data_IF_166982077352
#
_entry.id   IF_166982077352
#
_cell.length_a   1.000
_cell.length_b   1.000
_cell.length_c   1.000
_cell.angle_alpha   90.00
_cell.angle_beta   90.00
_cell.angle_gamma   90.00
#
_symmetry.space_group_name_H-M   'P 1'
#
loop_
_entity.id
_entity.type
_entity.pdbx_description
1 polymer ?
#
# COMPACT_ATOMS: atom_id res chain seq x y z
N UNK A 1 -1.99 46.95 -22.01
CA UNK A 1 -2.50 45.96 -22.90
C UNK A 1 -3.94 45.87 -21.80
N UNK A 2 -4.85 45.55 -22.75
CA UNK A 2 -6.54 45.69 -22.03
C UNK A 2 -6.54 43.94 -21.18
N UNK A 3 -6.97 43.94 -20.09
CA UNK A 3 -7.68 42.48 -19.71
C UNK A 3 -8.16 41.50 -20.36
N UNK A 4 -9.28 41.94 -21.47
CA UNK A 4 -9.29 40.96 -22.62
C UNK A 4 -8.61 40.37 -23.61
N UNK A 5 -7.46 40.98 -24.07
CA UNK A 5 -6.54 40.22 -24.50
C UNK A 5 -5.51 39.54 -23.71
N UNK A 6 -5.72 39.28 -22.55
CA UNK A 6 -4.96 38.45 -22.00
C UNK A 6 -5.96 37.21 -21.25
N UNK A 7 -7.32 37.51 -21.31
CA UNK A 7 -8.10 36.65 -21.12
C UNK A 7 -8.60 35.33 -22.65
N UNK A 8 -8.17 36.10 -23.78
CA UNK A 8 -8.18 35.75 -25.04
C UNK A 8 -6.76 35.09 -25.46
N UNK A 9 -5.74 35.27 -25.00
CA UNK A 9 -4.17 34.52 -25.20
C UNK A 9 -4.44 33.15 -24.39
N UNK A 10 -5.25 33.25 -22.40
CA UNK A 10 -5.16 32.18 -21.51
C UNK A 10 -6.03 30.92 -22.79
N UNK A 11 -7.24 31.57 -23.15
CA UNK A 11 -7.93 30.51 -23.94
C UNK A 11 -7.33 30.09 -24.87
N UNK A 12 -6.54 30.58 -25.72
CA UNK A 12 -6.07 29.79 -26.88
C UNK A 12 -4.65 29.06 -26.01
N UNK A 13 -4.15 28.89 -25.46
CA UNK A 13 -3.28 28.51 -24.75
C UNK A 13 -3.90 26.85 -23.94
N UNK A 14 -4.60 27.40 -23.34
CA UNK A 14 -5.34 26.01 -22.41
C UNK A 14 -5.94 25.46 -23.31
N UNK A 15 -7.13 25.64 -24.77
CA UNK A 15 -7.40 25.27 -25.86
C UNK A 15 -6.42 24.25 -26.55
N UNK A 16 -5.11 24.91 -26.87
CA UNK A 16 -4.05 24.11 -27.24
C UNK A 16 -3.42 22.86 -26.57
N UNK A 17 -3.17 23.02 -25.48
CA UNK A 17 -3.01 22.26 -24.39
C UNK A 17 -3.71 20.37 -24.35
N UNK A 18 -5.06 21.30 -24.57
CA UNK A 18 -6.19 20.28 -24.45
C UNK A 18 -6.37 19.30 -25.74
N UNK A 19 -5.85 19.96 -27.14
CA UNK A 19 -5.69 18.83 -28.37
C UNK A 19 -4.51 18.16 -28.21
N UNK A 20 -3.33 18.72 -27.44
CA UNK A 20 -2.17 17.70 -27.41
C UNK A 20 -2.74 16.51 -26.46
N UNK A 21 -3.03 16.88 -25.33
CA UNK A 21 -3.81 15.45 -24.45
C UNK A 21 -4.09 14.49 -24.94
N UNK A 22 -5.44 15.08 -26.07
CA UNK A 22 -6.62 14.30 -26.62
C UNK A 22 -6.02 13.31 -27.93
N UNK A 23 -4.41 13.98 -28.18
CA UNK A 23 -3.83 13.00 -29.21
C UNK A 23 -2.59 11.92 -28.58
N UNK A 24 -2.58 12.10 -27.23
CA UNK A 24 -1.54 11.25 -26.79
C UNK A 24 -2.27 9.53 -26.09
N UNK A 25 -3.76 10.19 -26.24
CA UNK A 25 -5.08 8.99 -25.80
C UNK A 25 -4.78 7.75 -26.86
N UNK A 26 -4.69 7.57 -27.47
CA UNK A 26 -5.00 6.36 -28.71
C UNK A 26 -4.12 5.41 -29.35
N UNK A 27 -3.52 4.71 -28.04
CA UNK A 27 -2.97 3.23 -28.77
C UNK A 27 -3.88 2.21 -28.47
N UNK A 28 -4.64 1.27 -29.19
CA UNK A 28 -5.43 0.35 -29.28
C UNK A 28 -4.58 -0.97 -28.09
N UNK A 29 -5.35 -1.31 -27.59
CA UNK A 29 -4.75 -2.48 -26.15
C UNK A 29 -5.63 -3.48 -26.35
N UNK A 30 -5.08 -4.48 -26.99
CA UNK A 30 -5.76 -6.16 -27.07
C UNK A 30 -6.68 -6.39 -26.13
N UNK A 31 -7.73 -6.86 -26.52
CA UNK A 31 -8.81 -7.54 -25.27
C UNK A 31 -7.79 -9.08 -25.07
N UNK A 32 -7.90 -9.29 -23.76
CA UNK A 32 -8.00 -10.40 -23.86
C UNK A 32 -9.80 -11.07 -22.75
N UNK A 33 -10.25 -12.11 -23.51
CA UNK A 33 -11.79 -12.90 -22.86
C UNK A 33 -11.25 -13.87 -22.20
N UNK A 34 -12.26 -14.65 -20.64
CA UNK A 34 -12.18 -14.32 -19.43
C UNK A 34 -11.98 -15.70 -18.42
N UNK A 35 -12.00 -15.36 -17.64
CA UNK A 35 -11.89 -16.09 -16.36
C UNK A 35 -11.79 -17.63 -16.48
N UNK A 36 -10.23 -17.79 -15.69
CA UNK A 36 -9.75 -19.15 -14.64
C UNK A 36 -10.02 -18.87 -13.16
N UNK A 37 -11.05 -19.80 -12.98
CA UNK A 37 -11.24 -19.92 -11.29
C UNK A 37 -10.01 -19.98 -10.49
N UNK A 38 -9.65 -19.98 -9.07
CA UNK A 38 -8.77 -20.22 -7.92
C UNK A 38 -8.68 -21.85 -8.13
N UNK A 39 -7.64 -22.67 -8.80
CA UNK A 39 -7.55 -23.75 -8.36
C UNK A 39 -6.19 -23.91 -7.62
N UNK A 40 -6.17 -24.14 -5.92
CA UNK A 40 -5.24 -24.59 -5.23
C UNK A 40 -4.91 -26.24 -5.56
N UNK A 41 -3.34 -26.26 -6.17
CA UNK A 41 -2.64 -27.93 -6.03
C UNK A 41 -1.51 -27.94 -5.19
N UNK A 42 -1.38 -28.46 -4.48
CA UNK A 42 -0.33 -28.68 -3.89
C UNK A 42 0.82 -29.81 -4.83
N UNK A 43 1.87 -29.89 -4.60
CA UNK A 43 2.69 -30.73 -4.89
C UNK A 43 4.16 -30.47 -3.79
N UNK A 44 4.58 -31.45 -3.50
CA UNK A 44 5.91 -31.30 -2.18
C UNK A 44 7.08 -31.37 -2.38
N UNK A 45 8.37 -31.01 -1.82
CA UNK A 45 9.35 -31.13 -1.66
C UNK A 45 10.66 -30.50 -2.45
N UNK A 46 10.94 -29.95 -1.67
CA UNK A 46 13.02 -30.36 -2.24
C UNK A 46 13.86 -29.42 -1.65
N UNK A 47 14.53 -30.31 -0.26
CA UNK A 47 15.45 -29.48 0.41
C UNK A 47 16.78 -28.72 -0.47
N UNK A 48 17.11 -27.77 0.41
CA UNK A 48 18.62 -27.13 -0.31
C UNK A 48 19.52 -25.46 -0.33
N UNK A 49 20.10 -25.17 1.22
CA UNK A 49 20.56 -24.33 1.36
C UNK A 49 21.03 -22.92 0.15
N UNK A 50 21.20 -21.65 1.30
CA UNK A 50 21.80 -20.96 1.07
C UNK A 50 22.59 -19.67 -0.17
N UNK A 51 22.31 -18.49 -0.21
CA UNK A 51 23.08 -17.77 0.17
C UNK A 51 22.28 -16.24 0.47
N UNK A 52 22.53 -15.07 1.14
CA UNK A 52 22.70 -13.68 1.31
C UNK A 52 21.53 -12.77 0.46
N UNK A 53 20.77 -11.92 0.95
CA UNK A 53 20.41 -10.74 0.85
C UNK A 53 18.80 -10.54 0.40
N UNK A 54 17.96 -10.38 1.51
CA UNK A 54 16.23 -10.33 1.02
C UNK A 54 15.70 -10.09 2.26
N UNK A 55 14.65 -8.74 2.58
CA UNK A 55 14.16 -8.96 4.03
C UNK A 55 13.58 -10.37 4.65
N UNK A 56 14.27 -10.71 5.51
CA UNK A 56 13.76 -11.65 6.38
C UNK A 56 11.99 -11.26 7.05
N UNK A 57 11.49 -12.04 6.26
CA UNK A 57 9.82 -12.24 7.11
C UNK A 57 10.54 -12.75 8.37
N UNK A 58 10.02 -11.96 9.25
CA UNK A 58 10.09 -12.50 10.98
C UNK A 58 9.11 -13.49 11.14
N UNK A 59 9.29 -14.52 10.75
CA UNK A 59 8.98 -15.98 11.69
C UNK A 59 7.94 -15.91 13.05
N UNK A 60 6.51 -16.17 12.98
CA UNK A 60 5.47 -15.70 13.29
C UNK A 60 4.86 -16.29 14.45
N UNK A 61 5.35 -16.63 15.79
CA UNK A 61 4.90 -16.77 16.25
C UNK A 61 3.82 -16.08 17.69
N UNK A 62 3.22 -15.50 16.83
CA UNK A 62 2.05 -14.55 17.65
C UNK A 62 0.93 -15.07 18.16
N UNK A 63 1.23 -14.83 19.83
CA UNK A 63 0.07 -15.50 20.76
C UNK A 63 -1.37 -14.90 20.22
N UNK A 64 -3.07 -15.61 20.68
CA UNK A 64 -4.04 -15.60 19.67
C UNK A 64 -4.21 -14.41 20.29
N UNK A 65 -3.86 -13.37 21.18
CA UNK A 65 -4.86 -12.75 21.78
C UNK A 65 -5.46 -11.39 20.66
N UNK A 66 -4.89 -10.71 19.77
CA UNK A 66 -5.87 -9.94 19.04
C UNK A 66 -6.19 -10.34 17.24
N UNK A 67 -6.68 -11.19 17.49
CA UNK A 67 -7.93 -11.59 16.38
C UNK A 67 -9.23 -10.52 16.47
N UNK A 68 -9.46 -10.29 15.61
CA UNK A 68 -10.95 -9.58 15.26
C UNK A 68 -12.29 -10.98 15.46
N UNK A 69 -12.09 -11.90 15.15
CA UNK A 69 -12.50 -13.05 15.58
C UNK A 69 -12.15 -14.44 16.15
N UNK A 70 -13.01 -14.86 16.82
CA UNK A 70 -12.26 -16.23 17.68
C UNK A 70 -11.11 -17.33 16.59
N UNK A 71 -10.84 -17.16 15.68
CA UNK A 71 -9.79 -17.79 14.94
C UNK A 71 -8.57 -16.71 14.19
N UNK A 72 -7.59 -17.35 14.70
CA UNK A 72 -6.55 -16.24 13.93
C UNK A 72 -6.20 -17.28 12.49
N UNK A 73 -5.83 -16.25 11.46
CA UNK A 73 -5.56 -16.88 10.39
C UNK A 73 -4.30 -18.10 10.11
N UNK A 74 -4.77 -19.33 9.85
CA UNK A 74 -3.54 -20.13 9.86
C UNK A 74 -2.76 -19.75 8.30
N UNK A 75 -2.77 -19.13 7.62
CA UNK A 75 -2.10 -18.87 6.30
C UNK A 75 -1.52 -17.65 6.06
N UNK A 76 -0.50 -17.25 5.42
CA UNK A 76 0.23 -15.79 5.60
C UNK A 76 -0.48 -14.91 4.56
N UNK A 77 -0.46 -13.76 4.87
CA UNK A 77 -1.16 -12.53 3.69
C UNK A 77 -2.54 -12.55 3.82
N UNK A 78 -3.04 -13.35 4.99
CA UNK A 78 -4.67 -13.45 5.36
C UNK A 78 -4.49 -12.12 6.56
N UNK A 79 -5.61 -11.84 7.11
CA UNK A 79 -6.13 -11.22 7.86
C UNK A 79 -8.06 -11.02 8.14
N UNK A 80 -7.94 -11.25 9.73
CA UNK A 80 -9.35 -11.28 10.08
C UNK A 80 -10.47 -10.45 10.04
N UNK A 81 -10.79 -10.07 8.76
CA UNK A 81 -11.65 -8.89 8.64
C UNK A 81 -12.61 -9.49 7.62
N UNK A 82 -13.57 -9.25 7.45
CA UNK A 82 -15.28 -9.30 6.70
C UNK A 82 -15.35 -8.10 6.16
N UNK A 83 -14.44 -8.20 5.09
CA UNK A 83 -14.40 -6.73 4.30
C UNK A 83 -13.39 -6.48 3.73
N UNK A 84 -13.30 -5.24 3.02
CA UNK A 84 -12.07 -4.78 2.13
C UNK A 84 -10.83 -4.62 2.93
N UNK A 85 -9.80 -4.95 2.11
CA UNK A 85 -8.07 -4.97 2.84
C UNK A 85 -7.87 -3.69 3.18
N UNK A 86 -7.97 -2.83 2.53
CA UNK A 86 -8.22 -1.54 2.87
C UNK A 86 -8.90 -0.95 3.63
N UNK A 87 -10.09 -1.33 4.29
CA UNK A 87 -11.07 -0.75 5.31
C UNK A 87 -10.64 -1.59 6.73
N UNK A 88 -10.26 -2.57 6.47
CA UNK A 88 -9.35 -3.34 7.58
C UNK A 88 -8.14 -2.50 7.92
N UNK A 89 -6.91 -1.74 7.63
CA UNK A 89 -5.94 -1.07 7.68
C UNK A 89 -6.85 0.25 8.18
N UNK A 90 -7.53 0.70 7.66
CA UNK A 90 -8.20 2.56 8.25
C UNK A 90 -9.11 2.01 9.46
N UNK A 91 -9.64 0.43 9.83
CA UNK A 91 -9.92 0.28 11.07
C UNK A 91 -8.77 0.37 12.18
N UNK A 92 -7.95 -0.39 11.86
CA UNK A 92 -7.03 -0.53 12.87
C UNK A 92 -6.10 0.75 13.03
N UNK A 93 -6.07 1.63 12.32
CA UNK A 93 -5.48 3.04 12.42
C UNK A 93 -6.38 3.80 13.20
N UNK A 94 -7.84 3.80 12.98
CA UNK A 94 -8.59 4.17 13.82
C UNK A 94 -8.97 4.35 14.86
N UNK A 95 -8.81 2.93 15.47
CA UNK A 95 -8.80 2.09 16.38
C UNK A 95 -7.59 1.63 17.91
N UNK A 96 -6.64 1.97 17.02
CA UNK A 96 -5.12 1.26 17.49
C UNK A 96 -4.57 2.50 17.96
N UNK A 97 -4.53 3.49 17.21
CA UNK A 97 -4.07 5.02 16.90
C UNK A 97 -4.46 5.94 16.98
N UNK A 98 -5.61 6.44 17.77
CA UNK A 98 -6.63 7.03 17.70
C UNK A 98 -6.22 8.80 17.63
N UNK A 99 -4.77 8.77 18.42
CA UNK A 99 -4.60 10.09 18.40
C UNK A 99 -3.63 10.84 17.09
N UNK A 100 -3.31 9.35 16.05
CA UNK A 100 -3.16 9.74 14.98
C UNK A 100 -4.07 10.08 13.53
N UNK A 101 -3.66 11.45 12.78
CA UNK A 101 -4.49 11.42 11.85
C UNK A 101 -3.77 10.58 10.69
N UNK A 102 -4.44 9.80 9.82
CA UNK A 102 -3.68 8.94 8.50
C UNK A 102 -4.48 9.21 7.12
N UNK A 103 -4.45 10.21 6.93
CA UNK A 103 -4.82 10.89 5.75
C UNK A 103 -4.10 9.61 4.69
N UNK A 104 -5.11 9.02 3.57
CA UNK A 104 -4.58 8.12 2.86
C UNK A 104 -4.04 8.80 1.32
N UNK A 105 -3.59 8.82 0.67
CA UNK A 105 -2.73 8.80 -0.49
C UNK A 105 -3.07 7.59 -1.75
N UNK A 106 -4.13 7.31 -2.69
CA UNK A 106 -4.03 6.32 -3.94
C UNK A 106 -2.83 6.49 -4.70
N UNK A 107 -2.33 5.72 -5.01
CA UNK A 107 -1.00 5.80 -6.22
C UNK A 107 -0.97 4.58 -6.97
N UNK A 108 -0.94 5.27 -8.43
CA UNK A 108 -1.07 4.33 -9.77
C UNK A 108 -2.10 2.78 -9.54
N UNK A 109 -3.50 4.47 -9.66
CA UNK A 109 -4.84 4.18 -9.64
C UNK A 109 -5.63 3.04 -8.68
N UNK A 110 -4.90 1.92 -8.38
CA UNK A 110 -5.05 0.56 -7.35
C UNK A 110 -4.21 0.02 -6.90
N UNK A 111 -2.86 -0.19 -6.70
CA UNK A 111 -2.10 -0.94 -6.32
C UNK A 111 -1.07 -0.43 -5.41
N UNK A 112 -1.19 0.64 -5.33
CA UNK A 112 -0.69 1.12 -4.20
C UNK A 112 -1.41 2.43 -2.89
N UNK A 113 -1.59 2.21 -1.86
CA UNK A 113 -1.65 3.22 -0.94
C UNK A 113 -0.83 3.40 0.15
N UNK A 114 -0.72 5.05 0.27
CA UNK A 114 0.15 5.62 1.04
C UNK A 114 -1.10 6.11 2.41
N UNK A 115 -0.16 5.97 3.73
CA UNK A 115 -1.08 6.42 4.57
C UNK A 115 -0.03 7.32 5.46
N UNK A 116 0.20 8.23 5.86
CA UNK A 116 1.04 9.26 6.57
C UNK A 116 0.27 9.58 7.99
N UNK A 117 1.14 9.10 8.89
CA UNK A 117 0.58 9.32 10.22
C UNK A 117 0.88 10.88 10.95
N UNK A 118 -0.13 11.33 11.01
CA UNK A 118 0.12 12.74 11.42
C UNK A 118 -0.59 12.88 13.04
N UNK A 119 0.87 13.48 13.66
CA UNK A 119 0.32 14.14 15.01
C UNK A 119 1.03 15.39 15.13
N UNK A 120 0.17 16.54 15.39
CA UNK A 120 0.55 18.05 15.98
C UNK A 120 1.05 18.82 14.48
N UNK A 121 0.18 18.34 13.25
CA UNK A 121 0.48 18.61 11.85
C UNK A 121 2.31 17.96 11.19
N UNK A 122 2.76 17.36 11.93
CA UNK A 122 4.12 16.50 11.88
C UNK A 122 3.69 15.51 11.13
N UNK A 123 4.46 14.63 10.46
CA UNK A 123 4.71 13.61 9.99
C UNK A 123 5.91 12.68 11.05
N UNK A 124 4.87 11.28 10.85
CA UNK A 124 5.50 10.36 12.31
C UNK A 124 5.49 9.23 11.82
N UNK A 125 4.77 8.96 10.83
CA UNK A 125 5.08 7.58 10.22
C UNK A 125 4.87 7.22 8.82
N UNK A 126 5.20 6.85 7.52
CA UNK A 126 4.56 6.61 6.62
C UNK A 126 4.57 5.00 6.61
N UNK A 127 3.12 4.44 6.35
CA UNK A 127 2.36 3.15 6.26
C UNK A 127 2.03 3.06 4.22
N UNK A 128 2.69 2.39 3.70
CA UNK A 128 2.97 1.35 2.65
C UNK A 128 1.90 0.31 2.33
N UNK A 129 1.13 -0.01 1.67
CA UNK A 129 0.00 -1.29 1.35
C UNK A 129 0.25 -0.98 -0.40
N UNK A 130 1.04 -2.36 -0.64
CA UNK A 130 1.42 -2.67 -1.65
C UNK A 130 1.37 -4.13 -2.14
N UNK A 131 0.98 -4.29 -3.74
CA UNK A 131 1.92 -5.60 -4.20
C UNK A 131 3.03 -5.72 -4.04
N UNK A 132 3.57 -7.32 -4.08
CA UNK A 132 4.73 -7.02 -4.84
C UNK A 132 5.63 -7.08 -5.96
N UNK A 133 4.63 -6.95 -6.74
CA UNK A 133 4.84 -6.48 -8.31
C UNK A 133 5.14 -4.62 -8.16
N UNK A 134 5.29 -3.83 -6.93
CA UNK A 134 5.00 -2.77 -7.02
C UNK A 134 6.55 -2.24 -6.70
N UNK A 135 7.02 -1.36 -7.40
CA UNK A 135 8.48 -0.61 -7.13
C UNK A 135 8.58 0.66 -6.18
N UNK A 136 8.30 -0.32 -4.49
CA UNK A 136 8.34 0.57 -3.65
C UNK A 136 9.82 1.82 -3.43
N UNK A 137 10.84 1.22 -3.92
CA UNK A 137 12.27 1.84 -3.38
C UNK A 137 12.45 3.07 -3.24
N UNK A 138 11.49 3.59 -4.31
CA UNK A 138 11.86 5.32 -3.85
C UNK A 138 11.25 5.68 -2.69
N UNK A 139 9.73 5.92 -2.72
CA UNK A 139 9.14 6.10 -0.96
C UNK A 139 9.65 6.05 -0.08
N UNK A 140 10.53 4.55 0.17
CA UNK A 140 11.44 4.33 1.12
C UNK A 140 12.48 5.15 1.35
N UNK A 141 13.36 5.27 0.27
CA UNK A 141 14.41 6.31 0.45
C UNK A 141 14.20 7.66 0.83
N UNK A 142 12.61 8.21 0.07
CA UNK A 142 12.23 9.95 0.27
C UNK A 142 12.50 10.21 1.97
N UNK A 143 11.60 9.00 2.93
CA UNK A 143 11.15 9.13 3.97
C UNK A 143 12.47 8.33 5.24
N UNK A 144 13.48 8.03 4.29
CA UNK A 144 14.82 7.81 5.07
C UNK A 144 15.08 9.03 5.20
N UNK A 145 15.50 9.84 3.77
CA UNK A 145 16.20 11.18 3.61
C UNK A 145 15.58 12.43 4.68
N UNK A 146 14.44 12.02 4.99
CA UNK A 146 13.28 13.24 5.93
C UNK A 146 12.96 12.82 7.17
N UNK A 147 13.95 11.61 7.51
CA UNK A 147 14.11 10.94 8.82
C UNK A 147 12.67 10.39 9.43
N UNK A 148 11.51 10.44 8.61
CA UNK A 148 10.49 10.05 8.81
C UNK A 148 10.29 7.79 8.80
N UNK A 149 10.21 7.53 9.94
CA UNK A 149 9.58 5.96 9.94
C UNK A 149 8.74 6.08 8.97
N UNK A 150 8.97 4.40 8.13
CA UNK A 150 8.01 3.78 7.04
C UNK A 150 8.14 2.56 7.00
N UNK A 151 6.75 1.90 7.16
CA UNK A 151 6.63 0.36 6.81
C UNK A 151 5.76 0.16 5.86
N UNK A 152 5.93 -1.26 5.16
CA UNK A 152 5.01 -1.83 4.72
C UNK A 152 4.56 -2.90 4.74
N UNK A 153 3.21 -2.87 3.74
CA UNK A 153 2.97 -4.22 4.23
C UNK A 153 2.12 -4.39 2.50
N UNK A 154 1.66 -5.94 2.71
CA UNK A 154 1.61 -6.71 1.51
C UNK A 154 0.20 -7.44 1.28
N UNK A 155 -0.04 -6.96 0.23
CA UNK A 155 -1.61 -7.77 -0.21
C UNK A 155 -1.47 -9.20 -0.54
N UNK A 156 0.00 -9.35 -1.22
CA UNK A 156 0.08 -11.08 -1.87
C UNK A 156 1.06 -11.37 -2.36
N UNK A 157 1.96 -11.59 -0.82
CA UNK A 157 3.58 -11.76 -1.31
C UNK A 157 3.53 -12.68 0.19
N UNK A 158 3.81 -13.74 -0.30
CA UNK A 158 4.53 -15.23 0.66
C UNK A 158 5.67 -14.53 1.78
N UNK A 159 5.14 -15.18 2.96
CA UNK A 159 5.77 -15.08 4.18
C UNK A 159 5.75 -13.82 5.07
N UNK A 160 4.53 -12.75 4.27
CA UNK A 160 4.34 -11.38 4.55
C UNK A 160 2.99 -11.86 6.15
N UNK A 161 2.59 -11.38 7.41
CA UNK A 161 1.49 -11.61 8.47
C UNK A 161 0.80 -10.36 7.92
N UNK A 162 -0.23 -10.17 8.08
CA UNK A 162 -1.38 -9.15 8.13
C UNK A 162 -2.82 -9.41 9.27
N UNK A 163 -1.99 -10.33 10.23
CA UNK A 163 -2.97 -10.15 11.30
C UNK A 163 -3.06 -9.16 12.04
N UNK A 164 -3.80 -8.76 13.02
CA UNK A 164 -4.03 -6.98 13.10
C UNK A 164 -3.01 -6.94 14.36
N UNK A 165 -2.67 -7.99 15.36
CA UNK A 165 -1.59 -8.08 16.33
C UNK A 165 -0.26 -7.53 15.50
N UNK A 166 -0.01 -8.29 14.44
CA UNK A 166 1.67 -8.14 13.54
C UNK A 166 1.11 -6.85 13.14
N UNK A 167 0.33 -6.25 12.56
CA UNK A 167 -0.40 -4.82 11.71
C UNK A 167 0.22 -4.13 12.98
N UNK A 168 -0.22 -4.14 13.99
CA UNK A 168 0.03 -3.05 15.22
C UNK A 168 0.98 -2.97 15.42
N UNK A 169 1.92 -4.35 16.27
CA UNK A 169 2.95 -3.99 16.48
C UNK A 169 4.09 -3.80 15.77
N UNK A 170 4.26 -3.88 14.43
CA UNK A 170 5.08 -3.37 13.61
C UNK A 170 4.97 -1.72 13.31
N UNK A 171 3.77 -1.27 13.66
CA UNK A 171 3.82 0.30 13.42
C UNK A 171 4.03 0.93 14.76
N UNK A 172 3.45 0.28 16.18
CA UNK A 172 4.11 0.69 17.43
C UNK A 172 5.82 0.63 17.48
N UNK A 173 6.15 -0.06 16.85
CA UNK A 173 7.79 -0.37 16.97
C UNK A 173 8.07 0.87 16.03
N UNK A 174 7.91 1.04 15.07
CA UNK A 174 7.94 2.07 14.53
C UNK A 174 7.61 3.32 14.35
N UNK A 175 6.67 3.61 15.43
CA UNK A 175 6.43 5.01 15.98
C UNK A 175 7.10 5.28 17.48
N UNK A 176 8.01 3.84 18.22
CA UNK A 176 8.58 4.07 19.23
C UNK A 176 7.77 3.87 20.74
N UNK A 177 6.67 3.46 20.26
CA UNK A 177 5.52 3.63 21.80
C UNK A 177 5.06 1.88 21.78
#
# INVERSE_FOLDING_TARGET
>A
MSILKILDKIKKEVGDLVEEVAKQAVKPEEKPEPAVKPNTTAIPGHTGFVVGGGGNAPSASYEEEASWYETVPEEECQYNYDGPYLDYFKKIFAEEFPEYKAPMKTINEWRRYQFTFLKDASEKLVVELMTEKSAANSLRRECLKAGIPYVRFYFDHEGWWNTRAYVVKRIKEALGV
#
